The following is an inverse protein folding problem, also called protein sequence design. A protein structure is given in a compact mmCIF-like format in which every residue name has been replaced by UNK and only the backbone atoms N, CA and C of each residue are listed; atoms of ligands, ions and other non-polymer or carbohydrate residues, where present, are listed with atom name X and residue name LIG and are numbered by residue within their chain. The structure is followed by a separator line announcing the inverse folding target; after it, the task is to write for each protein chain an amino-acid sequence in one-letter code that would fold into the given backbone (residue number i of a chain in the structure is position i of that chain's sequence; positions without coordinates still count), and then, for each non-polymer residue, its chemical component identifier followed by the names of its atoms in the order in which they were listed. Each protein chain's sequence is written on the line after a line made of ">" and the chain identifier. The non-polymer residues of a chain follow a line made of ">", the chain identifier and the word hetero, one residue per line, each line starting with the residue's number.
data_IF_617554982515
#
_entry.id   IF_617554982515
#
_cell.length_a   1.000
_cell.length_b   1.000
_cell.length_c   1.000
_cell.angle_alpha   90.00
_cell.angle_beta   90.00
_cell.angle_gamma   90.00
#
_symmetry.space_group_name_H-M   'P 1'
#
loop_
_entity.id
_entity.type
_entity.pdbx_description
1 polymer ?
#
# COMPACT_ATOMS: atom_id res chain seq x y z
N UNK A 1 4.25 6.06 19.98
CA UNK A 1 2.54 6.94 19.43
C UNK A 1 3.04 6.87 17.59
N UNK A 2 1.19 6.74 17.36
CA UNK A 2 1.07 7.17 15.77
C UNK A 2 0.69 8.18 15.09
N UNK A 3 1.89 9.11 14.35
CA UNK A 3 1.60 10.38 13.68
C UNK A 3 0.73 9.60 12.49
N UNK A 4 -0.75 10.68 12.21
CA UNK A 4 -1.91 10.13 11.26
C UNK A 4 -1.18 11.18 10.30
N UNK A 5 -0.41 11.00 8.51
CA UNK A 5 -0.64 11.57 8.27
C UNK A 5 -1.20 11.05 6.38
N UNK A 6 -2.58 12.44 6.06
CA UNK A 6 -3.23 12.12 5.24
C UNK A 6 -3.11 12.57 3.90
N UNK A 7 -2.66 11.75 2.83
CA UNK A 7 -2.20 12.24 1.57
C UNK A 7 -3.29 11.72 0.68
N UNK A 8 -4.14 13.00 -0.13
CA UNK A 8 -4.69 12.85 -1.12
C UNK A 8 -4.20 13.25 -2.18
N UNK A 9 -4.01 12.15 -2.76
CA UNK A 9 -3.29 11.80 -4.43
C UNK A 9 -4.07 12.45 -5.13
N UNK A 10 -4.28 13.72 -6.03
CA UNK A 10 -4.92 14.13 -7.33
C UNK A 10 -4.88 13.37 -8.51
N UNK A 11 -4.43 11.76 -8.03
CA UNK A 11 -5.26 11.20 -9.48
C UNK A 11 -6.60 10.81 -8.91
N UNK A 12 -7.50 11.12 -9.48
CA UNK A 12 -8.87 11.01 -9.22
C UNK A 12 -10.08 9.60 -8.98
N UNK A 13 -9.40 8.94 -8.26
CA UNK A 13 -9.65 7.40 -7.91
C UNK A 13 -8.91 6.91 -6.66
N UNK A 14 -8.01 7.83 -6.03
CA UNK A 14 -7.41 6.80 -4.65
C UNK A 14 -7.38 7.85 -2.86
N UNK A 15 -7.76 7.62 -2.25
CA UNK A 15 -7.69 8.32 -1.22
C UNK A 15 -6.67 7.45 -0.01
N UNK A 16 -5.49 8.16 0.19
CA UNK A 16 -5.11 7.07 0.94
C UNK A 16 -4.24 8.08 2.61
N UNK A 17 -4.56 7.24 3.69
CA UNK A 17 -4.06 7.49 4.85
C UNK A 17 -3.10 6.62 5.36
N UNK A 18 -1.95 7.16 6.25
CA UNK A 18 -0.56 6.99 6.46
C UNK A 18 -0.34 7.13 7.83
N UNK A 19 -0.05 6.51 8.57
CA UNK A 19 0.48 6.47 10.17
C UNK A 19 1.97 5.72 10.17
N UNK A 20 2.70 7.09 10.55
CA UNK A 20 4.08 7.41 11.01
C UNK A 20 4.45 6.64 12.36
N UNK A 21 5.08 5.65 12.56
CA UNK A 21 5.70 5.44 13.89
C UNK A 21 6.36 6.67 14.42
N UNK A 22 6.30 6.97 15.71
CA UNK A 22 7.15 8.00 16.83
C UNK A 22 7.06 7.88 18.12
N UNK A 23 8.14 7.12 18.18
CA UNK A 23 8.79 6.94 20.09
C UNK A 23 8.94 7.96 20.64
N UNK A 24 8.35 8.46 21.87
CA UNK A 24 9.66 9.06 22.74
C UNK A 24 10.53 8.39 23.02
N UNK A 25 11.44 9.05 23.37
CA UNK A 25 13.09 8.69 23.58
C UNK A 25 12.63 7.39 24.94
N UNK A 26 11.93 7.35 25.78
CA UNK A 26 11.80 6.33 26.82
C UNK A 26 10.84 5.92 26.85
N UNK A 27 9.96 5.39 25.85
CA UNK A 27 9.26 4.40 25.38
C UNK A 27 9.88 3.26 24.95
N UNK A 28 10.48 2.69 25.23
CA UNK A 28 11.14 1.21 24.86
C UNK A 28 10.43 0.19 24.15
N UNK A 29 8.95 -0.04 24.74
CA UNK A 29 7.78 -0.86 24.21
C UNK A 29 7.24 -0.80 22.67
N UNK A 30 7.50 1.19 22.49
CA UNK A 30 7.55 1.23 21.35
C UNK A 30 8.57 1.15 20.22
N UNK A 31 9.96 1.45 20.79
CA UNK A 31 11.03 1.72 20.26
C UNK A 31 10.96 0.11 19.39
N UNK A 32 10.48 -1.27 20.30
CA UNK A 32 10.73 -2.67 19.76
C UNK A 32 10.09 -3.07 19.35
N UNK A 33 8.42 -2.58 18.87
CA UNK A 33 7.84 -2.86 18.36
C UNK A 33 8.15 -2.57 16.52
N UNK A 34 8.27 -3.52 15.34
CA UNK A 34 8.91 -2.95 14.55
C UNK A 34 8.07 -2.28 13.41
N UNK A 35 6.71 -2.89 13.37
CA UNK A 35 6.07 -1.86 12.13
C UNK A 35 5.84 -0.23 12.35
N UNK A 36 6.98 0.26 11.26
CA UNK A 36 7.54 1.61 11.15
C UNK A 36 5.93 2.62 10.43
N UNK A 37 5.60 1.91 9.69
CA UNK A 37 4.54 2.49 8.22
C UNK A 37 3.60 1.65 8.48
N UNK A 38 1.93 2.12 8.53
CA UNK A 38 1.10 1.41 8.15
C UNK A 38 -0.01 2.68 7.22
N UNK A 39 -0.42 1.72 6.15
CA UNK A 39 -1.36 2.56 5.71
C UNK A 39 -2.27 1.95 5.18
N UNK A 40 -4.16 2.89 4.60
CA UNK A 40 -5.11 2.29 4.46
C UNK A 40 -5.28 3.21 2.94
N UNK A 41 -5.49 2.76 1.90
CA UNK A 41 -5.39 3.10 0.47
C UNK A 41 -7.01 2.48 0.27
N UNK A 42 -8.07 3.48 -0.27
CA UNK A 42 -8.90 3.20 -0.82
C UNK A 42 -9.03 3.84 -2.17
N UNK A 43 -9.38 2.91 -3.19
CA UNK A 43 -9.04 2.84 -4.89
C UNK A 43 -11.02 2.92 -5.30
N UNK A 44 -11.41 3.53 -6.29
CA UNK A 44 -12.57 3.82 -6.14
C UNK A 44 -12.46 3.57 -8.08
N UNK A 45 -13.17 2.59 -8.75
CA UNK A 45 -12.61 2.70 -9.95
C UNK A 45 -13.94 2.70 -10.80
N UNK A 46 -14.62 3.57 -11.58
CA UNK A 46 -15.52 3.27 -12.62
C UNK A 46 -15.26 2.29 -13.36
N UNK A 47 -16.37 1.91 -14.16
CA UNK A 47 -16.87 0.46 -14.12
C UNK A 47 -17.16 0.35 -15.94
N UNK A 48 -15.94 -0.07 -16.44
CA UNK A 48 -16.50 -1.52 -17.51
C UNK A 48 -14.93 -1.65 -17.81
N UNK A 49 -14.32 -2.80 -18.04
CA UNK A 49 -12.91 -2.48 -18.99
C UNK A 49 -12.93 -3.76 -19.46
N UNK A 50 -13.07 -3.94 -21.04
CA UNK A 50 -12.94 -5.20 -21.39
C UNK A 50 -11.14 -5.24 -21.03
N UNK A 51 -10.68 -6.47 -20.41
CA UNK A 51 -9.47 -6.96 -20.26
C UNK A 51 -8.54 -8.18 -21.29
N UNK A 52 -7.75 -7.67 -21.92
CA UNK A 52 -7.34 -8.67 -22.73
C UNK A 52 -5.86 -9.12 -21.88
N UNK A 53 -5.39 -8.77 -20.92
CA UNK A 53 -4.31 -8.44 -20.04
C UNK A 53 -4.30 -8.27 -18.64
N UNK A 54 -3.96 -8.39 -17.31
CA UNK A 54 -3.61 -8.06 -16.58
C UNK A 54 -3.33 -6.39 -16.37
N UNK A 55 -4.08 -5.52 -15.85
CA UNK A 55 -4.26 -4.07 -16.19
C UNK A 55 -3.28 -3.46 -14.77
N UNK A 56 -2.53 -2.42 -15.11
CA UNK A 56 -1.79 -2.07 -14.09
C UNK A 56 -2.92 -0.76 -14.13
N UNK A 57 -3.90 -0.49 -12.67
CA UNK A 57 -4.94 0.44 -12.75
C UNK A 57 -4.16 1.47 -11.27
N UNK A 58 -3.28 1.36 -10.08
CA UNK A 58 -2.51 2.49 -9.51
C UNK A 58 -1.03 1.47 -8.64
N UNK A 59 -0.38 2.79 -8.86
CA UNK A 59 0.36 2.58 -7.96
C UNK A 59 0.68 3.19 -6.74
N UNK A 60 0.88 2.59 -5.64
CA UNK A 60 1.00 2.85 -4.49
C UNK A 60 2.42 2.87 -3.86
N UNK A 61 3.16 3.69 -4.23
CA UNK A 61 4.30 3.74 -4.04
C UNK A 61 4.69 4.11 -1.75
N UNK A 62 5.40 2.93 -1.48
CA UNK A 62 6.22 3.18 -0.10
C UNK A 62 7.62 3.93 -0.05
N UNK A 63 8.09 4.70 0.67
CA UNK A 63 8.99 5.26 0.55
C UNK A 63 9.83 4.10 1.78
N UNK A 64 11.22 3.37 1.34
CA UNK A 64 11.87 2.67 2.34
C UNK A 64 13.20 3.22 2.50
N UNK A 65 13.51 3.81 3.64
CA UNK A 65 14.77 4.17 4.14
C UNK A 65 15.63 2.64 4.32
N UNK A 66 16.53 2.22 3.13
CA UNK A 66 17.43 1.48 3.03
C UNK A 66 18.39 2.19 3.38
N UNK A 67 18.19 1.90 5.09
CA UNK A 67 19.70 1.60 5.50
C UNK A 67 20.43 0.53 5.47
N UNK A 68 21.38 0.92 4.08
CA UNK A 68 22.32 0.37 4.02
C UNK A 68 23.78 -0.62 4.73
N UNK A 69 22.56 -0.74 5.83
CA UNK A 69 23.73 -1.44 6.99
C UNK A 69 23.97 -3.50 6.26
N UNK A 70 24.93 -3.65 5.84
CA UNK A 70 25.35 -5.03 5.73
C UNK A 70 24.61 -6.22 6.57
N UNK A 71 24.05 -5.35 8.26
CA UNK A 71 24.00 -6.88 9.17
C UNK A 71 22.40 -6.34 9.58
N UNK A 72 21.75 -5.47 9.17
CA UNK A 72 20.31 -4.95 8.88
C UNK A 72 19.71 -5.57 7.77
N UNK A 73 18.59 -6.52 8.36
CA UNK A 73 17.73 -6.98 7.14
C UNK A 73 16.99 -5.91 6.57
N UNK A 74 16.62 -6.31 5.09
CA UNK A 74 15.90 -5.47 4.11
C UNK A 74 14.86 -5.40 4.92
N UNK A 75 14.63 -4.18 4.70
CA UNK A 75 13.21 -3.56 5.01
C UNK A 75 11.99 -4.63 4.38
N UNK A 76 10.99 -4.80 5.31
CA UNK A 76 10.04 -5.53 4.02
C UNK A 76 8.76 -4.51 4.03
N UNK A 77 7.80 -4.53 2.67
CA UNK A 77 6.65 -4.00 3.02
C UNK A 77 5.74 -5.20 2.39
N UNK A 78 4.27 -4.66 3.03
CA UNK A 78 3.76 -5.81 2.73
C UNK A 78 2.06 -5.31 2.00
N UNK A 79 1.28 -5.41 1.30
CA UNK A 79 0.31 -4.83 0.37
C UNK A 79 -0.98 -6.37 1.00
N UNK A 80 -2.27 -5.99 1.34
CA UNK A 80 -3.01 -6.62 1.72
C UNK A 80 -4.28 -6.08 0.86
N UNK A 81 -5.45 -6.72 0.33
CA UNK A 81 -6.37 -6.57 0.10
C UNK A 81 -7.17 -6.45 1.37
N UNK A 82 -7.97 -6.06 1.58
CA UNK A 82 -9.02 -6.31 2.73
C UNK A 82 -10.30 -6.35 2.67
N UNK A 83 -10.94 -5.88 2.00
CA UNK A 83 -12.17 -5.40 1.50
C UNK A 83 -12.41 -4.97 -0.33
N UNK A 84 -13.35 -5.35 -0.79
CA UNK A 84 -13.81 -4.94 -2.19
C UNK A 84 -12.75 -5.83 -3.53
N UNK A 85 -12.61 -6.98 -3.06
CA UNK A 85 -11.86 -7.63 -3.82
C UNK A 85 -12.76 -8.94 -4.57
N UNK A 86 -13.86 -8.48 -5.35
CA UNK A 86 -15.24 -8.90 -6.09
C UNK A 86 -14.42 -10.40 -6.67
N UNK A 87 -14.88 -11.12 -6.78
CA UNK A 87 -14.41 -12.68 -7.57
C UNK A 87 -12.85 -12.45 -7.61
N UNK A 88 -11.91 -11.83 -6.94
CA UNK A 88 -10.35 -11.73 -7.01
C UNK A 88 -10.13 -11.52 -8.04
N UNK A 89 -10.67 -9.93 -9.04
CA UNK A 89 -10.42 -9.70 -10.17
C UNK A 89 -9.70 -8.34 -9.95
N UNK A 90 -8.62 -8.59 -8.32
CA UNK A 90 -7.54 -7.56 -8.63
C UNK A 90 -6.18 -8.03 -7.20
N UNK A 91 -5.40 -7.77 -7.52
CA UNK A 91 -3.98 -8.64 -7.26
C UNK A 91 -3.13 -7.36 -6.66
N UNK A 92 -2.51 -7.58 -5.91
CA UNK A 92 -0.72 -6.33 -5.63
C UNK A 92 -0.18 -6.82 -6.31
N UNK A 93 0.91 -6.48 -7.11
CA UNK A 93 2.68 -7.15 -7.18
C UNK A 93 3.70 -6.04 -6.66
N UNK A 94 4.59 -6.36 -5.82
CA UNK A 94 5.59 -5.76 -5.48
C UNK A 94 6.13 -5.67 -6.59
N UNK A 95 6.74 -4.39 -6.63
CA UNK A 95 7.87 -3.60 -7.59
C UNK A 95 8.97 -3.10 -7.19
N UNK A 96 10.03 -3.15 -6.77
CA UNK A 96 11.12 -2.19 -6.03
C UNK A 96 11.51 -0.85 -7.13
N UNK A 97 11.41 0.18 -6.45
CA UNK A 97 11.68 1.25 -7.58
C UNK A 97 12.52 2.36 -6.87
N UNK A 98 14.13 1.71 -6.94
CA UNK A 98 15.30 2.54 -6.33
C UNK A 98 14.85 2.46 -4.88
N UNK A 99 15.07 3.61 -4.15
CA UNK A 99 14.75 3.73 -2.53
C UNK A 99 13.44 3.63 -1.71
N UNK A 100 12.40 2.82 -2.78
CA UNK A 100 10.95 2.97 -2.99
C UNK A 100 10.22 1.60 -2.77
N UNK A 101 9.41 0.80 -2.40
CA UNK A 101 8.71 -0.27 -2.95
C UNK A 101 7.29 0.21 -3.37
N UNK A 102 6.59 -0.22 -4.45
CA UNK A 102 5.76 0.09 -5.54
C UNK A 102 4.48 -0.72 -4.95
N UNK A 103 3.87 -0.89 -4.47
CA UNK A 103 2.32 -1.61 -4.83
C UNK A 103 1.57 -1.49 -6.03
N UNK A 104 2.13 -2.36 -7.29
CA UNK A 104 1.43 -2.17 -8.70
C UNK A 104 -0.15 -2.95 -8.16
N UNK A 105 -1.05 -2.58 -8.49
CA UNK A 105 -2.59 -3.06 -7.82
C UNK A 105 -3.18 -2.91 -9.59
N UNK A 106 -3.23 -4.26 -9.43
CA UNK A 106 -3.59 -4.43 -11.28
C UNK A 106 -5.38 -5.43 -11.28
N UNK A 107 -5.82 -4.81 -12.35
CA UNK A 107 -7.02 -5.46 -12.47
C UNK A 107 -6.88 -7.28 -13.32
N UNK A 108 -7.32 -8.15 -13.00
CA UNK A 108 -6.60 -9.56 -13.37
C UNK A 108 -7.94 -10.03 -14.15
N UNK A 109 -9.27 -9.39 -13.57
CA UNK A 109 -10.52 -10.10 -14.41
C UNK A 109 -10.90 -9.08 -15.01
N UNK A 110 -12.18 -9.14 -15.69
CA UNK A 110 -12.94 -7.86 -16.39
C UNK A 110 -14.00 -7.68 -15.10
N UNK A 111 -14.27 -6.59 -14.57
CA UNK A 111 -15.26 -6.03 -14.27
C UNK A 111 -16.43 -5.75 -14.35
N UNK A 112 -17.50 -6.10 -14.35
CA UNK A 112 -18.88 -5.46 -14.59
C UNK A 112 -20.23 -5.73 -13.74
N UNK A 113 -20.60 -3.88 -13.57
CA UNK A 113 -20.93 -3.68 -12.34
C UNK A 113 -21.06 -1.75 -11.73
N UNK A 114 -21.37 -1.30 -10.98
CA UNK A 114 -21.11 0.36 -10.71
C UNK A 114 -19.83 0.20 -9.79
N UNK A 115 -19.73 1.55 -9.71
CA UNK A 115 -18.06 2.21 -9.18
C UNK A 115 -17.64 0.84 -8.02
N UNK A 116 -15.97 0.16 -7.59
CA UNK A 116 -16.40 -0.48 -7.20
C UNK A 116 -15.09 -0.26 -6.21
N UNK A 117 -15.26 0.30 -4.84
CA UNK A 117 -14.33 0.19 -4.25
C UNK A 117 -13.30 -1.17 -3.38
N UNK A 118 -12.26 -0.75 -3.07
CA UNK A 118 -11.21 -1.39 -2.87
C UNK A 118 -10.27 -1.10 -1.84
N UNK A 119 -10.07 -1.51 -0.72
CA UNK A 119 -9.48 -1.48 0.47
C UNK A 119 -8.12 -2.07 0.70
N UNK A 120 -6.96 -1.45 0.37
CA UNK A 120 -5.38 -1.99 0.42
C UNK A 120 -5.08 -1.61 2.07
N UNK A 121 -4.61 -2.19 2.74
CA UNK A 121 -3.61 -2.17 3.63
C UNK A 121 -2.19 -2.29 3.48
N UNK A 122 -1.03 -1.43 4.01
CA UNK A 122 0.06 -1.70 4.09
C UNK A 122 0.86 -1.45 5.26
N UNK A 123 1.84 -2.12 4.80
CA UNK A 123 2.86 -1.96 6.47
C UNK A 123 4.19 -1.91 6.35
N UNK A 124 5.37 -1.69 6.71
CA UNK A 124 6.92 -1.32 6.57
C UNK A 124 7.18 -2.34 7.97
N UNK A 125 7.76 -3.54 7.68
CA UNK A 125 8.78 -3.98 8.59
C UNK A 125 9.89 -3.98 8.36
N UNK A 126 11.21 -3.25 9.44
CA UNK A 126 12.52 -3.65 9.20
C UNK A 126 13.26 -4.97 9.06
#
# INVERSE_FOLDING_TARGET
>A
MYFLSIFSANDMSVDRLRCLKSCHFHDTDCAMETVKLISHSVIYLTTFKELREPEEIVLLRTTVFLFSSPYLKSPRVNFHILTGNIHNAFDVLQRPENHNVLGVVRLVKPLTGPMTVISIYTFLIP
#
